data_IF_299354202665
#
_entry.id   IF_299354202665
#
_cell.length_a   1.000
_cell.length_b   1.000
_cell.length_c   1.000
_cell.angle_alpha   90.00
_cell.angle_beta   90.00
_cell.angle_gamma   90.00
#
_symmetry.space_group_name_H-M   'P 1'
#
loop_
_entity.id
_entity.type
_entity.pdbx_description
1 polymer ?
#
# COMPACT_ATOMS: atom_id res chain seq x y z
N UNK A 1 -3.42 -13.99 20.75
CA UNK A 1 -2.63 -13.30 19.94
C UNK A 1 -1.78 -13.89 18.82
N UNK A 2 -2.54 -14.37 17.70
CA UNK A 2 -1.33 -14.89 17.19
C UNK A 2 -0.08 -14.31 16.00
N UNK A 3 0.58 -15.13 15.74
CA UNK A 3 2.16 -14.64 15.04
C UNK A 3 1.93 -13.52 14.54
N UNK A 4 0.83 -13.28 12.90
CA UNK A 4 0.46 -12.68 12.41
C UNK A 4 -0.06 -11.30 12.83
N UNK A 5 -0.86 -11.26 13.98
CA UNK A 5 -1.09 -10.07 14.39
C UNK A 5 -0.19 -9.32 15.31
N UNK A 6 1.56 -10.41 15.93
CA UNK A 6 2.25 -9.87 16.90
C UNK A 6 3.42 -9.45 15.75
N UNK A 7 3.04 -9.74 13.87
CA UNK A 7 3.86 -9.18 12.59
C UNK A 7 3.65 -8.01 12.44
N UNK A 8 2.17 -7.73 12.67
CA UNK A 8 1.70 -6.59 12.40
C UNK A 8 1.26 -5.39 13.29
N UNK A 9 1.32 -5.90 14.90
CA UNK A 9 1.69 -4.78 16.29
C UNK A 9 2.82 -4.03 15.82
N UNK A 10 3.77 -4.32 14.78
CA UNK A 10 5.56 -3.69 14.56
C UNK A 10 5.36 -2.63 13.52
N UNK A 11 5.19 -1.50 13.26
CA UNK A 11 5.24 -0.76 11.90
C UNK A 11 6.65 -1.45 11.67
N UNK A 12 5.64 -1.56 9.86
CA UNK A 12 6.46 -2.81 8.81
C UNK A 12 7.47 -1.22 8.08
N UNK A 13 9.11 -1.25 8.11
CA UNK A 13 9.64 -0.60 7.55
C UNK A 13 9.56 -0.65 5.44
N UNK A 14 8.54 0.01 4.75
CA UNK A 14 8.68 0.04 3.67
C UNK A 14 9.50 1.09 2.93
N UNK A 15 10.14 0.54 2.41
CA UNK A 15 10.83 1.43 0.77
C UNK A 15 9.70 1.61 -0.84
N UNK A 16 9.30 2.79 0.02
CA UNK A 16 8.44 3.77 -1.53
C UNK A 16 9.63 4.22 -2.35
N UNK A 17 9.41 4.07 -3.44
CA UNK A 17 9.67 5.10 -4.56
C UNK A 17 8.59 5.98 -4.75
N UNK A 18 9.09 7.25 -4.83
CA UNK A 18 8.33 8.08 -5.42
C UNK A 18 9.19 9.14 -6.31
N UNK A 19 8.96 9.02 -7.78
CA UNK A 19 9.77 10.15 -8.03
C UNK A 19 10.91 9.58 -8.65
N UNK A 20 12.07 10.59 -8.17
CA UNK A 20 13.38 10.19 -8.15
C UNK A 20 14.33 9.46 -6.76
N UNK A 21 13.38 9.97 -5.61
CA UNK A 21 13.67 9.78 -4.05
C UNK A 21 12.98 7.93 -3.92
N UNK A 22 14.06 7.42 -3.37
CA UNK A 22 13.78 5.82 -2.37
C UNK A 22 13.89 6.16 -0.95
N UNK A 23 12.86 6.45 -0.41
CA UNK A 23 13.27 6.99 1.42
C UNK A 23 12.71 5.53 2.13
N UNK A 24 13.13 5.16 3.00
CA UNK A 24 12.32 4.49 3.88
C UNK A 24 11.82 4.80 5.25
N UNK A 25 10.00 4.75 4.97
CA UNK A 25 8.97 5.09 6.06
C UNK A 25 8.58 3.84 6.57
N UNK A 26 7.94 3.93 7.68
CA UNK A 26 7.27 3.12 8.66
C UNK A 26 5.54 3.25 8.19
N UNK A 27 5.45 2.18 8.03
CA UNK A 27 3.58 1.70 7.63
C UNK A 27 3.18 0.88 8.55
N UNK A 28 2.47 1.44 9.22
CA UNK A 28 0.91 0.65 9.83
C UNK A 28 -0.10 -0.20 8.98
N UNK A 29 0.01 -1.35 8.98
CA UNK A 29 -0.78 -2.48 8.60
C UNK A 29 -2.87 -2.39 8.28
N UNK A 30 -3.21 -2.04 7.71
CA UNK A 30 -4.61 -1.79 7.12
C UNK A 30 -4.99 -3.54 7.74
N UNK A 31 -6.28 -3.40 8.18
CA UNK A 31 -7.47 -4.04 7.96
C UNK A 31 -8.11 -4.61 6.53
N UNK A 32 -8.46 -5.35 6.18
CA UNK A 32 -7.78 -6.89 6.23
C UNK A 32 -6.67 -6.88 6.13
N UNK A 33 -5.60 -7.91 7.13
CA UNK A 33 -4.67 -7.96 7.12
C UNK A 33 -3.63 -9.08 5.69
N UNK A 34 -4.78 -9.66 5.49
CA UNK A 34 -4.27 -10.35 4.24
C UNK A 34 -4.43 -9.77 2.87
N UNK A 35 -4.86 -9.00 3.15
CA UNK A 35 -4.76 -8.07 2.08
C UNK A 35 -3.22 -6.96 1.67
N UNK A 36 -2.10 -7.22 3.35
CA UNK A 36 -0.69 -6.95 2.99
C UNK A 36 -0.82 -5.24 2.48
N UNK A 37 -1.90 -4.64 2.68
CA UNK A 37 -1.71 -3.09 2.68
C UNK A 37 -1.39 -2.31 3.94
N UNK A 38 -0.47 -1.10 3.71
CA UNK A 38 0.00 -0.31 4.90
C UNK A 38 -0.60 1.06 4.60
N UNK A 39 -0.47 1.84 5.81
CA UNK A 39 -0.89 2.96 5.76
C UNK A 39 0.31 3.60 6.59
N UNK A 40 1.04 4.84 5.68
CA UNK A 40 1.93 6.14 6.34
C UNK A 40 1.88 7.30 5.94
N UNK A 41 2.82 8.25 6.40
CA UNK A 41 3.13 9.46 6.68
C UNK A 41 3.93 9.64 5.31
N UNK A 42 3.87 9.97 4.37
CA UNK A 42 4.95 10.52 3.06
C UNK A 42 5.84 11.26 3.21
N UNK A 43 7.00 11.63 3.50
CA UNK A 43 7.62 12.52 4.00
C UNK A 43 7.94 13.63 2.75
N UNK A 44 6.91 14.31 1.99
CA UNK A 44 7.30 15.16 0.83
C UNK A 44 7.18 16.71 1.52
N UNK A 45 8.83 16.78 0.77
CA UNK A 45 8.87 18.47 1.29
C UNK A 45 8.26 19.27 0.51
N UNK A 46 7.93 18.90 -0.52
CA UNK A 46 7.13 20.02 -1.53
C UNK A 46 5.72 20.18 -0.73
N UNK A 47 4.96 19.07 -0.72
CA UNK A 47 3.87 18.87 -0.24
C UNK A 47 3.36 19.48 1.12
N UNK A 48 2.87 20.81 1.24
CA UNK A 48 2.56 21.68 2.84
C UNK A 48 2.51 21.02 3.75
N UNK A 49 1.99 19.78 3.32
CA UNK A 49 1.61 19.16 4.62
C UNK A 49 1.46 17.30 4.33
N UNK A 50 2.77 16.95 4.92
CA UNK A 50 3.30 15.20 5.06
C UNK A 50 1.86 14.32 4.27
N UNK A 51 1.46 13.98 2.98
CA UNK A 51 0.01 13.64 3.04
C UNK A 51 0.42 12.03 3.79
N UNK A 52 -1.03 11.27 3.90
CA UNK A 52 -1.59 9.71 4.20
C UNK A 52 -1.14 9.34 2.37
N UNK A 53 -0.33 8.30 2.69
CA UNK A 53 0.10 7.01 1.63
C UNK A 53 -0.83 5.94 1.79
N UNK A 54 -1.30 5.32 1.18
CA UNK A 54 -1.58 3.58 1.47
C UNK A 54 -0.35 2.66 0.03
N UNK A 55 0.16 1.92 0.30
CA UNK A 55 0.71 1.65 -0.38
C UNK A 55 1.03 -0.19 -0.04
N UNK A 56 1.30 -1.04 -1.12
CA UNK A 56 1.12 -2.06 -0.82
C UNK A 56 2.73 -3.07 -0.21
N UNK A 57 2.55 -3.62 0.65
CA UNK A 57 3.80 -3.78 1.55
C UNK A 57 4.49 -4.97 0.48
N UNK A 58 4.27 -5.44 -0.01
CA UNK A 58 4.74 -6.35 -0.89
C UNK A 58 5.81 -5.88 -1.71
N UNK A 59 5.29 -4.65 -2.17
CA UNK A 59 6.37 -4.46 -3.61
C UNK A 59 6.52 -2.82 -3.41
N UNK A 60 6.30 -2.04 -1.91
CA UNK A 60 6.30 -1.11 -2.08
C UNK A 60 5.67 0.32 -2.93
N UNK A 61 4.72 0.05 -3.32
CA UNK A 61 3.92 0.61 -4.65
C UNK A 61 2.71 1.21 -3.62
N UNK A 62 2.55 2.17 -4.35
CA UNK A 62 1.54 3.43 -4.13
C UNK A 62 0.60 2.99 -4.38
N UNK A 63 -0.56 3.10 -3.83
CA UNK A 63 -2.31 2.26 -3.80
C UNK A 63 -2.86 4.02 -4.12
N UNK A 64 -3.06 4.97 -3.20
CA UNK A 64 -3.59 6.00 -2.99
C UNK A 64 -3.13 6.94 -2.15
N UNK A 65 -2.89 8.43 -2.60
CA UNK A 65 -2.78 9.18 -1.58
C UNK A 65 -3.82 10.25 -1.20
N UNK A 66 -3.88 10.49 0.02
CA UNK A 66 -4.48 11.59 0.38
C UNK A 66 -4.31 12.98 1.52
N UNK A 67 -4.81 13.85 1.97
CA UNK A 67 -4.37 14.64 2.89
C UNK A 67 -4.74 14.26 4.65
N UNK A 68 -5.86 13.45 4.81
CA UNK A 68 -6.44 12.82 5.62
C UNK A 68 -6.19 10.94 5.99
N UNK A 69 -5.76 10.45 6.60
CA UNK A 69 -5.75 9.03 7.05
C UNK A 69 -6.59 8.12 6.50
N UNK A 70 -8.10 8.82 7.03
CA UNK A 70 -9.16 7.99 6.60
C UNK A 70 -9.55 8.20 5.36
N UNK A 71 -9.00 8.94 4.62
CA UNK A 71 -9.49 9.36 3.30
C UNK A 71 -8.84 8.90 2.42
N UNK A 72 -7.32 8.35 2.68
CA UNK A 72 -5.68 7.61 2.37
C UNK A 72 -6.70 5.94 2.41
N UNK A 73 -7.23 5.48 3.21
CA UNK A 73 -7.97 4.22 3.70
C UNK A 73 -8.75 3.83 2.54
N UNK A 74 -10.15 4.99 2.72
CA UNK A 74 -11.14 5.01 2.46
C UNK A 74 -11.10 4.57 0.32
N UNK A 75 -10.23 5.64 -0.20
CA UNK A 75 -10.14 6.06 -1.37
C UNK A 75 -9.27 4.66 -1.83
N UNK A 76 -8.04 4.13 -1.14
CA UNK A 76 -7.74 3.20 -1.55
C UNK A 76 -8.35 1.97 -1.63
N UNK A 77 -9.45 1.80 -0.96
CA UNK A 77 -10.27 0.73 -0.98
C UNK A 77 -11.21 0.88 -1.78
N UNK A 78 -11.73 1.84 -2.10
CA UNK A 78 -12.51 1.95 -3.65
C UNK A 78 -11.84 1.96 -4.52
N UNK A 79 -10.71 2.16 -4.69
CA UNK A 79 -10.17 2.36 -6.22
C UNK A 79 -9.84 0.96 -6.26
N UNK A 80 -9.48 -0.34 -5.60
CA UNK A 80 -9.33 -1.61 -5.47
C UNK A 80 -10.15 -2.30 -5.85
N UNK A 81 -11.54 -1.74 -5.36
CA UNK A 81 -12.50 -2.56 -5.21
C UNK A 81 -12.88 -1.98 -7.06
N UNK A 82 -12.95 -1.07 -7.26
CA UNK A 82 -13.02 -0.54 -8.83
C UNK A 82 -12.35 -1.13 -9.56
N UNK A 83 -11.34 -1.75 -9.49
CA UNK A 83 -10.33 -2.35 -10.18
C UNK A 83 -10.59 -3.57 -10.40
N UNK A 84 -10.36 -4.56 -9.18
CA UNK A 84 -10.92 -5.91 -8.88
C UNK A 84 -12.25 -6.09 -9.61
N UNK A 85 -13.43 -5.26 -9.24
CA UNK A 85 -14.36 -5.49 -10.12
C UNK A 85 -14.51 -5.31 -11.69
N UNK A 86 -13.59 -4.71 -12.00
CA UNK A 86 -13.11 -4.67 -13.92
C UNK A 86 -12.52 -5.95 -14.45
N UNK A 87 -12.05 -6.73 -13.49
CA UNK A 87 -11.44 -7.81 -13.52
C UNK A 87 -11.73 -9.12 -13.22
N UNK A 88 -12.99 -8.87 -12.71
CA UNK A 88 -13.96 -9.80 -12.22
C UNK A 88 -13.65 -10.58 -10.78
N UNK A 89 -12.56 -10.01 -10.06
CA UNK A 89 -12.07 -10.40 -9.15
C UNK A 89 -12.30 -10.16 -7.70
N UNK A 90 -11.86 -10.60 -6.46
CA UNK A 90 -11.93 -9.97 -5.54
C UNK A 90 -10.01 -9.41 -5.24
N UNK A 91 -10.75 -8.67 -4.23
CA UNK A 91 -9.69 -7.56 -4.09
C UNK A 91 -8.21 -8.43 -3.47
N UNK A 92 -8.25 -9.25 -2.76
CA UNK A 92 -7.15 -9.69 -2.76
C UNK A 92 -6.43 -10.60 -3.68
N UNK A 93 -7.22 -11.68 -4.87
CA UNK A 93 -7.02 -12.02 -6.07
C UNK A 93 -6.38 -10.77 -6.88
N UNK A 94 -6.82 -9.52 -7.08
CA UNK A 94 -6.56 -8.71 -7.69
C UNK A 94 -4.71 -8.37 -7.50
N UNK A 95 -4.86 -8.04 -6.60
CA UNK A 95 -3.95 -7.70 -5.41
C UNK A 95 -2.54 -8.48 -5.95
N UNK A 96 -2.99 -9.98 -5.67
CA UNK A 96 -1.91 -11.07 -5.97
C UNK A 96 -1.28 -11.06 -7.31
N UNK A 97 -1.93 -10.75 -8.20
CA UNK A 97 -1.97 -11.12 -9.22
C UNK A 97 -1.14 -9.93 -9.87
N UNK A 98 -1.51 -8.81 -9.05
CA UNK A 98 -0.55 -7.53 -9.63
C UNK A 98 0.71 -7.68 -9.18
N UNK A 99 1.15 -8.00 -8.00
CA UNK A 99 2.40 -8.39 -7.35
C UNK A 99 2.97 -9.46 -8.70
N UNK A 100 3.02 -10.34 -8.87
CA UNK A 100 2.75 -11.61 -9.90
C UNK A 100 3.42 -11.04 -11.55
N UNK A 101 2.82 -9.80 -11.75
CA UNK A 101 2.95 -8.95 -13.28
C UNK A 101 4.52 -8.39 -12.74
N UNK A 102 4.38 -7.91 -11.44
CA UNK A 102 5.56 -7.11 -11.35
C UNK A 102 6.67 -8.17 -10.92
N UNK A 103 6.85 -9.10 -10.73
CA UNK A 103 7.64 -10.41 -10.24
C UNK A 103 8.21 -10.61 -11.64
N UNK A 104 7.36 -11.41 -12.69
CA UNK A 104 7.60 -11.07 -14.15
C UNK A 104 8.18 -10.33 -14.82
N UNK A 105 7.64 -9.03 -15.08
CA UNK A 105 8.08 -7.83 -15.33
C UNK A 105 9.49 -7.10 -15.64
N UNK A 106 9.83 -8.15 -13.89
CA UNK A 106 11.58 -7.29 -13.89
C UNK A 106 12.51 -8.04 -14.14
N UNK A 107 12.62 -9.27 -15.08
CA UNK A 107 13.48 -9.88 -16.28
C UNK A 107 13.32 -9.37 -17.38
N UNK A 108 13.39 -8.10 -18.38
CA UNK A 108 13.72 -7.68 -19.38
C UNK A 108 14.74 -6.71 -18.84
#
# INVERSE_FOLDING_TARGET
MTATERALVNAVALRVQWGDCRDAIQAEPIPPLNWQLGIHRMPCPVLAHSPWGVSDLVTGRLVAIETSRELAISGAIKRLARAACAERLSIPEFLNRARQRIACGSRA
#
